data_IF_887240501749
#
_entry.id   IF_887240501749
#
_cell.length_a   1.000
_cell.length_b   1.000
_cell.length_c   1.000
_cell.angle_alpha   90.00
_cell.angle_beta   90.00
_cell.angle_gamma   90.00
#
_symmetry.space_group_name_H-M   'P 1'
#
loop_
_entity.id
_entity.type
_entity.pdbx_description
1 polymer ?
#
# COMPACT_ATOMS: atom_id res chain seq x y z
N UNK A 1 5.75 30.34 -21.56
CA UNK A 1 4.93 28.92 -20.72
C UNK A 1 5.07 29.82 -19.23
N UNK A 2 5.94 30.03 -18.68
CA UNK A 2 6.17 29.99 -17.14
C UNK A 2 5.35 31.76 -16.57
N UNK A 3 5.18 32.71 -17.99
CA UNK A 3 4.96 34.08 -17.96
C UNK A 3 3.46 33.82 -17.76
N UNK A 4 2.73 33.28 -18.49
CA UNK A 4 1.31 32.93 -18.63
C UNK A 4 0.48 32.99 -17.59
N UNK A 5 1.35 31.82 -16.72
CA UNK A 5 0.97 30.99 -15.30
C UNK A 5 0.78 32.43 -14.29
N UNK A 6 1.24 33.43 -14.20
CA UNK A 6 2.01 34.17 -13.24
C UNK A 6 0.50 35.66 -13.77
N UNK A 7 0.17 35.69 -14.79
CA UNK A 7 -1.22 36.62 -15.40
C UNK A 7 -2.51 35.82 -14.91
N UNK A 8 -3.11 37.17 -14.52
CA UNK A 8 -4.44 36.66 -14.19
C UNK A 8 -5.46 36.31 -15.34
N UNK A 9 -4.94 35.19 -16.30
CA UNK A 9 -5.35 34.79 -17.64
C UNK A 9 -7.00 33.79 -16.97
N UNK A 10 -7.89 34.20 -17.92
CA UNK A 10 -9.25 33.03 -17.98
C UNK A 10 -8.57 31.38 -16.98
N UNK A 11 -9.22 30.89 -16.54
CA UNK A 11 -9.08 29.20 -15.81
C UNK A 11 -8.52 28.40 -17.06
N UNK A 12 -9.45 28.40 -18.18
CA UNK A 12 -8.72 27.58 -19.51
C UNK A 12 -7.48 27.88 -19.73
N UNK A 13 -6.82 29.01 -19.43
CA UNK A 13 -5.30 29.43 -20.11
C UNK A 13 -4.78 28.56 -18.52
N UNK A 14 -4.97 28.83 -17.76
CA UNK A 14 -3.89 27.91 -16.72
C UNK A 14 -4.25 26.90 -16.62
N UNK A 15 -5.22 25.98 -17.10
CA UNK A 15 -5.44 24.84 -17.53
C UNK A 15 -4.98 23.75 -18.50
N UNK A 16 -4.39 24.50 -19.58
CA UNK A 16 -3.75 24.19 -20.49
C UNK A 16 -2.30 24.78 -20.01
N UNK A 17 -1.96 25.39 -19.81
CA UNK A 17 -0.39 25.74 -19.23
C UNK A 17 -0.03 24.86 -18.34
N UNK A 18 -0.84 24.35 -17.07
CA UNK A 18 -0.67 23.59 -16.05
C UNK A 18 -0.43 21.21 -17.05
N UNK A 19 -1.22 21.34 -17.81
CA UNK A 19 -1.18 20.50 -18.50
C UNK A 19 -0.70 20.17 -19.58
N UNK A 20 0.19 21.34 -20.48
CA UNK A 20 1.74 21.45 -21.01
C UNK A 20 2.81 21.05 -20.00
N UNK A 21 2.62 21.86 -18.96
CA UNK A 21 4.02 21.89 -17.77
C UNK A 21 3.77 19.96 -17.36
N UNK A 22 2.75 19.48 -16.91
CA UNK A 22 2.56 17.99 -16.85
C UNK A 22 3.24 16.92 -18.34
N UNK A 23 2.84 17.47 -19.29
CA UNK A 23 3.61 16.31 -19.86
C UNK A 23 4.95 17.15 -20.00
N UNK A 24 5.51 17.81 -19.99
CA UNK A 24 6.85 18.12 -20.16
C UNK A 24 8.06 17.69 -18.94
N UNK A 25 7.10 17.34 -17.71
CA UNK A 25 7.66 16.80 -16.19
C UNK A 25 7.68 15.29 -16.66
N UNK A 26 6.87 15.00 -17.67
CA UNK A 26 6.99 12.83 -17.69
C UNK A 26 8.36 12.87 -18.11
N UNK A 27 9.32 13.76 -19.16
CA UNK A 27 10.78 13.28 -19.64
C UNK A 27 11.37 14.01 -18.50
N UNK A 28 12.58 12.99 -17.77
CA UNK A 28 13.47 13.05 -17.05
C UNK A 28 14.76 14.13 -17.29
N UNK A 29 15.06 14.11 -18.81
CA UNK A 29 15.35 15.30 -19.42
C UNK A 29 14.84 17.00 -18.61
N UNK A 30 13.99 17.22 -18.86
CA UNK A 30 12.78 18.27 -18.47
C UNK A 30 13.05 18.83 -17.16
N UNK A 31 12.91 17.66 -15.78
CA UNK A 31 12.72 17.59 -14.26
C UNK A 31 13.61 18.67 -14.06
N UNK A 32 14.93 18.81 -14.32
CA UNK A 32 15.57 19.75 -13.85
C UNK A 32 15.68 21.26 -14.20
N UNK A 33 15.27 21.16 -15.29
CA UNK A 33 14.65 22.66 -15.92
C UNK A 33 13.72 23.56 -15.19
N UNK A 34 12.40 22.30 -14.53
CA UNK A 34 11.25 23.15 -14.42
C UNK A 34 11.27 22.93 -12.56
N UNK A 35 12.36 22.12 -12.04
CA UNK A 35 12.58 22.45 -10.65
C UNK A 35 13.14 22.89 -9.82
N UNK A 36 14.44 23.28 -10.87
CA UNK A 36 16.00 24.22 -10.54
C UNK A 36 15.30 25.50 -10.45
N UNK A 37 15.56 26.43 -9.35
CA UNK A 37 15.66 28.16 -8.95
C UNK A 37 16.83 28.17 -10.05
N UNK A 38 16.42 29.44 -10.43
CA UNK A 38 16.69 30.31 -11.26
C UNK A 38 18.63 30.85 -11.10
N UNK A 39 18.80 30.71 -9.30
CA UNK A 39 19.53 31.22 -8.67
C UNK A 39 21.02 30.71 -8.99
N UNK A 40 21.54 29.26 -10.00
CA UNK A 40 22.41 29.84 -10.04
C UNK A 40 23.82 30.29 -11.44
N UNK A 41 22.68 30.61 -12.28
CA UNK A 41 23.06 32.00 -13.11
C UNK A 41 23.43 33.56 -11.96
N UNK A 42 25.22 33.61 -11.90
CA UNK A 42 26.14 34.40 -11.72
C UNK A 42 25.60 36.55 -12.22
N UNK A 43 24.65 36.13 -13.27
CA UNK A 43 24.21 37.26 -14.02
C UNK A 43 22.77 38.06 -13.68
N UNK A 44 23.08 39.23 -13.11
CA UNK A 44 22.09 39.74 -12.55
C UNK A 44 21.12 39.97 -12.85
N UNK A 45 20.56 39.14 -14.37
CA UNK A 45 19.21 39.39 -14.91
C UNK A 45 18.37 38.11 -13.91
N UNK A 46 17.54 38.91 -12.89
CA UNK A 46 16.50 38.68 -12.13
C UNK A 46 15.24 38.39 -13.31
N UNK A 47 15.39 37.60 -14.34
CA UNK A 47 14.31 37.40 -15.52
C UNK A 47 13.15 36.95 -15.16
N UNK A 48 12.58 37.08 -14.06
CA UNK A 48 10.98 36.77 -13.31
C UNK A 48 10.95 35.47 -14.27
N UNK A 49 11.35 34.42 -14.11
CA UNK A 49 11.40 33.37 -14.80
C UNK A 49 10.90 32.33 -13.77
N UNK A 50 9.82 32.16 -12.98
CA UNK A 50 9.52 31.51 -11.92
C UNK A 50 9.37 30.04 -12.34
N UNK A 51 9.57 29.31 -10.90
CA UNK A 51 9.35 27.71 -10.59
C UNK A 51 8.21 27.31 -11.39
N UNK A 52 8.84 26.01 -12.23
CA UNK A 52 7.64 25.67 -12.43
C UNK A 52 6.57 24.74 -11.71
N UNK A 53 6.87 24.25 -10.65
CA UNK A 53 6.47 23.93 -9.09
C UNK A 53 5.78 25.21 -8.38
N UNK A 54 6.32 26.23 -8.44
CA UNK A 54 5.79 27.76 -7.91
C UNK A 54 4.60 28.23 -8.72
N UNK A 55 4.68 27.92 -9.84
CA UNK A 55 3.79 28.51 -10.57
C UNK A 55 2.47 27.57 -10.59
N UNK A 56 2.90 26.16 -10.48
CA UNK A 56 1.49 25.00 -10.12
C UNK A 56 1.01 25.22 -9.36
N UNK A 57 1.28 25.27 -7.84
CA UNK A 57 1.13 25.82 -6.81
C UNK A 57 -0.16 26.91 -6.66
N UNK A 58 0.86 27.72 -6.77
CA UNK A 58 0.16 28.96 -6.94
C UNK A 58 -1.27 29.27 -7.75
N UNK A 59 -1.09 28.45 -9.03
CA UNK A 59 -2.34 28.41 -9.83
C UNK A 59 -3.81 27.19 -8.77
N UNK A 60 -2.97 26.48 -8.38
CA UNK A 60 -3.83 25.24 -7.48
C UNK A 60 -4.35 26.19 -6.34
N UNK A 61 -3.92 27.33 -6.01
CA UNK A 61 -4.51 28.39 -4.72
C UNK A 61 -5.26 29.16 -5.25
N UNK A 62 -5.06 29.64 -6.68
CA UNK A 62 -5.84 30.91 -7.13
C UNK A 62 -7.45 30.11 -7.44
N UNK A 63 -7.08 29.46 -7.94
CA UNK A 63 -8.00 28.34 -8.54
C UNK A 63 -8.94 27.34 -7.56
N UNK A 64 -8.47 27.57 -6.55
CA UNK A 64 -8.88 26.38 -5.54
C UNK A 64 -10.17 25.92 -5.61
N UNK A 65 -11.32 26.86 -6.26
CA UNK A 65 -12.52 25.97 -6.28
C UNK A 65 -12.86 25.04 -7.85
N UNK A 66 -11.93 25.15 -8.55
CA UNK A 66 -11.87 24.77 -9.64
C UNK A 66 -11.06 23.19 -9.61
N UNK A 67 -11.98 21.91 -10.16
CA UNK A 67 -11.49 21.10 -9.93
C UNK A 67 -10.81 20.35 -10.98
N UNK A 68 -11.04 20.90 -12.29
CA UNK A 68 -10.30 20.86 -13.09
C UNK A 68 -8.40 21.25 -12.99
N UNK A 69 -8.44 22.36 -12.54
CA UNK A 69 -7.42 23.19 -12.48
C UNK A 69 -6.15 22.24 -11.22
N UNK A 70 -6.72 21.79 -10.28
CA UNK A 70 -6.88 20.74 -9.17
C UNK A 70 -6.19 19.27 -9.34
N UNK A 71 -7.14 18.40 -10.66
CA UNK A 71 -6.61 17.54 -10.91
C UNK A 71 -5.63 17.41 -11.75
N UNK A 72 -5.41 18.59 -12.82
CA UNK A 72 -4.75 18.68 -13.59
C UNK A 72 -2.94 18.97 -12.66
N UNK A 73 -3.05 20.00 -11.54
CA UNK A 73 -1.77 20.42 -10.99
C UNK A 73 -1.27 19.02 -10.38
N UNK A 74 -2.20 18.48 -9.75
CA UNK A 74 -1.98 16.97 -8.77
C UNK A 74 -1.15 16.20 -9.73
N UNK A 75 -1.85 16.28 -11.31
CA UNK A 75 -0.96 14.86 -12.57
C UNK A 75 0.00 15.92 -12.73
N UNK A 76 0.20 17.32 -12.74
CA UNK A 76 1.74 17.50 -13.13
C UNK A 76 2.56 17.15 -11.57
N UNK A 77 1.97 17.41 -10.90
CA UNK A 77 3.40 17.02 -9.42
C UNK A 77 3.32 15.35 -9.30
N UNK A 78 2.78 14.33 -9.85
CA UNK A 78 2.30 13.32 -10.43
C UNK A 78 3.70 13.15 -11.38
N UNK A 79 3.89 13.37 -12.65
CA UNK A 79 4.68 13.80 -13.23
C UNK A 79 6.26 14.05 -13.31
N UNK A 80 6.08 15.43 -12.37
CA UNK A 80 7.87 15.79 -11.86
C UNK A 80 8.27 14.97 -10.67
N UNK A 81 7.34 14.04 -10.13
CA UNK A 81 7.89 13.47 -8.98
C UNK A 81 8.04 11.53 -9.57
N UNK A 82 7.36 11.40 -10.45
CA UNK A 82 7.46 9.81 -11.15
C UNK A 82 9.30 9.33 -11.79
N UNK A 83 10.02 10.19 -11.00
CA UNK A 83 11.56 9.44 -11.56
C UNK A 83 11.94 9.24 -10.42
N UNK A 84 13.30 8.35 -10.47
CA UNK A 84 13.63 7.51 -9.04
C UNK A 84 14.93 8.89 -8.30
N UNK A 85 14.22 9.68 -7.92
CA UNK A 85 15.64 10.77 -7.09
C UNK A 85 14.41 11.25 -5.86
N UNK A 86 15.17 10.90 -4.75
CA UNK A 86 14.35 11.34 -3.60
C UNK A 86 14.88 12.48 -3.14
N UNK A 87 15.75 12.57 -3.82
CA UNK A 87 16.56 14.69 -3.86
C UNK A 87 15.07 15.45 -4.35
N UNK A 88 14.90 15.11 -5.76
CA UNK A 88 13.96 15.81 -6.29
C UNK A 88 12.48 15.60 -5.62
N UNK A 89 11.96 14.87 -5.30
CA UNK A 89 10.80 15.05 -4.86
C UNK A 89 11.02 15.96 -3.27
N UNK A 90 12.11 15.67 -2.51
CA UNK A 90 11.73 16.63 -1.55
C UNK A 90 12.34 17.68 -1.59
N UNK A 91 12.62 18.55 -2.96
CA UNK A 91 12.87 19.63 -3.39
C UNK A 91 11.16 20.21 -4.13
N UNK A 92 10.62 19.43 -4.67
CA UNK A 92 9.36 19.69 -4.89
C UNK A 92 8.59 19.74 -3.58
N UNK A 93 8.76 18.55 -2.50
CA UNK A 93 8.06 19.37 -1.23
C UNK A 93 8.05 20.07 -0.69
N UNK A 94 9.20 20.43 -0.88
CA UNK A 94 9.42 22.06 -0.43
C UNK A 94 9.23 23.40 -0.91
N UNK A 95 8.41 23.51 -1.88
CA UNK A 95 7.60 24.52 -2.51
C UNK A 95 6.16 24.63 -2.68
N UNK A 96 5.76 23.89 -1.45
CA UNK A 96 4.27 24.22 -0.55
C UNK A 96 3.29 23.24 -1.49
N UNK A 97 4.27 21.80 -1.71
CA UNK A 97 3.00 20.91 -2.96
C UNK A 97 2.11 20.38 -2.06
N UNK A 98 2.36 19.83 -0.66
CA UNK A 98 1.74 18.92 0.19
C UNK A 98 0.53 19.55 0.88
N UNK A 99 0.49 21.16 1.19
CA UNK A 99 -0.55 21.83 1.20
C UNK A 99 -1.23 22.30 0.02
N UNK A 100 -0.43 22.32 -0.92
CA UNK A 100 -1.97 22.46 -2.17
C UNK A 100 -2.58 21.09 -2.53
N UNK A 101 -1.74 20.00 -1.97
CA UNK A 101 -2.47 18.61 -2.43
C UNK A 101 -3.72 18.57 -1.06
N UNK A 102 -3.37 18.46 -0.07
CA UNK A 102 -4.06 18.38 0.92
C UNK A 102 -5.58 19.53 0.92
N UNK A 103 -5.42 21.26 1.13
CA UNK A 103 -5.83 21.91 0.96
C UNK A 103 -6.83 22.15 -0.49
N UNK A 104 -6.15 22.86 -1.27
CA UNK A 104 -6.64 23.31 -2.46
C UNK A 104 -6.99 22.02 -3.40
N UNK A 105 -6.65 20.31 -3.03
CA UNK A 105 -7.14 19.46 -3.87
C UNK A 105 -8.12 18.64 -2.84
N UNK A 106 -7.25 17.97 -2.14
CA UNK A 106 -8.58 16.76 -1.25
C UNK A 106 -9.29 17.64 -0.55
N UNK A 107 -9.43 18.14 0.50
CA UNK A 107 -10.16 18.70 1.18
C UNK A 107 -11.62 19.54 0.40
N UNK A 108 -10.88 20.66 -0.52
CA UNK A 108 -11.86 21.56 -1.23
C UNK A 108 -12.89 20.57 -2.45
N UNK A 109 -12.30 19.47 -2.81
CA UNK A 109 -12.92 18.63 -3.97
C UNK A 109 -12.93 17.16 -3.16
N UNK A 110 -13.73 16.77 -2.18
CA UNK A 110 -13.99 15.67 -1.26
C UNK A 110 -14.86 15.11 -2.24
N UNK A 111 -15.68 14.86 -2.51
CA UNK A 111 -16.86 14.61 -3.98
C UNK A 111 -16.37 14.39 -4.67
N UNK A 112 -14.99 15.46 -5.51
CA UNK A 112 -14.46 14.53 -7.45
C UNK A 112 -13.41 13.55 -7.40
N UNK A 113 -14.24 12.20 -7.32
CA UNK A 113 -13.20 11.15 -7.23
C UNK A 113 -11.95 11.35 -8.39
N UNK A 114 -12.52 12.60 -9.54
CA UNK A 114 -10.77 12.67 -10.18
C UNK A 114 -9.83 13.36 -9.67
N UNK A 115 -10.23 14.25 -8.77
CA UNK A 115 -8.88 15.17 -7.68
C UNK A 115 -9.11 14.24 -7.01
N UNK A 116 -9.54 13.37 -6.25
CA UNK A 116 -8.97 12.76 -5.60
C UNK A 116 -7.95 11.35 -5.61
N UNK A 117 -8.50 10.94 -6.95
CA UNK A 117 -7.25 9.99 -7.54
C UNK A 117 -6.13 10.93 -7.87
N UNK A 118 -6.39 11.58 -8.39
CA UNK A 118 -4.98 12.74 -9.24
C UNK A 118 -3.68 13.05 -7.85
N UNK A 119 -4.34 13.57 -6.66
CA UNK A 119 -4.22 14.06 -5.16
C UNK A 119 -3.04 12.86 -4.94
N UNK A 120 -4.37 11.38 -4.57
CA UNK A 120 -3.65 10.42 -4.01
C UNK A 120 -2.03 9.95 -4.83
N UNK A 121 -2.16 9.67 -6.15
CA UNK A 121 -0.96 9.52 -6.87
C UNK A 121 0.27 10.44 -6.66
N UNK A 122 0.13 11.92 -6.48
CA UNK A 122 1.31 12.88 -6.38
C UNK A 122 1.40 12.66 -4.69
N UNK A 123 0.64 12.15 -4.15
CA UNK A 123 1.48 12.08 -3.09
C UNK A 123 2.35 10.45 -2.62
N UNK A 124 1.96 9.40 -3.10
CA UNK A 124 2.49 8.19 -3.62
C UNK A 124 3.89 8.91 -3.99
N UNK A 125 3.90 9.49 -4.91
CA UNK A 125 5.16 9.66 -6.37
C UNK A 125 6.06 10.51 -5.24
N UNK A 126 5.38 11.77 -4.44
CA UNK A 126 6.45 12.18 -3.46
C UNK A 126 6.28 11.45 -2.31
N UNK A 127 6.39 10.27 -2.05
CA UNK A 127 6.56 10.04 -0.57
C UNK A 127 7.19 8.63 -0.99
N UNK A 128 7.14 8.07 -2.32
CA UNK A 128 7.98 6.61 -2.28
C UNK A 128 9.58 7.01 -2.51
N UNK A 129 9.91 5.39 -1.91
CA UNK A 129 11.87 5.54 -1.39
C UNK A 129 12.43 7.11 -0.67
N UNK A 130 11.06 8.22 0.10
CA UNK A 130 11.67 9.55 0.50
C UNK A 130 10.79 9.57 2.05
N UNK A 131 11.36 9.21 2.78
CA UNK A 131 11.01 9.62 4.25
C UNK A 131 10.98 10.46 4.97
N UNK A 132 11.44 11.56 4.45
CA UNK A 132 11.42 12.85 4.84
C UNK A 132 10.25 13.29 4.18
N UNK A 133 9.89 13.15 3.01
CA UNK A 133 8.62 13.09 2.72
C UNK A 133 7.31 12.65 3.25
N UNK A 134 7.44 11.66 3.58
CA UNK A 134 6.17 10.67 4.36
C UNK A 134 6.39 11.04 5.82
N UNK A 135 7.02 11.73 6.24
CA UNK A 135 7.12 12.40 7.83
C UNK A 135 6.62 13.57 7.76
N UNK A 136 6.73 14.48 6.21
CA UNK A 136 6.23 15.60 5.82
C UNK A 136 4.63 15.95 5.55
N UNK A 137 4.02 14.80 5.19
CA UNK A 137 3.03 14.58 4.74
C UNK A 137 1.97 13.83 6.25
N UNK A 138 2.69 13.22 7.15
CA UNK A 138 2.08 12.51 8.52
C UNK A 138 1.79 13.75 9.20
N UNK A 139 3.26 14.34 9.32
CA UNK A 139 2.89 15.99 9.87
C UNK A 139 1.73 16.96 9.62
N UNK A 140 1.49 16.86 8.21
CA UNK A 140 0.21 17.73 7.92
C UNK A 140 -1.13 17.04 7.97
N UNK A 141 -1.13 15.78 8.72
CA UNK A 141 -2.31 15.08 8.34
C UNK A 141 -2.80 14.32 7.64
N UNK A 142 -2.37 13.79 6.47
CA UNK A 142 -2.90 13.28 5.06
C UNK A 142 -2.83 11.62 5.36
N UNK A 143 -3.26 11.33 6.04
CA UNK A 143 -3.39 10.13 6.41
C UNK A 143 -5.41 10.00 6.64
N UNK A 144 -6.03 11.19 7.55
CA UNK A 144 -7.28 11.07 7.69
C UNK A 144 -7.87 11.29 6.53
N UNK A 145 -7.22 11.98 5.13
CA UNK A 145 -8.03 12.81 4.12
C UNK A 145 -7.94 10.85 3.27
N UNK A 146 -6.67 10.69 3.49
CA UNK A 146 -6.22 9.06 2.36
C UNK A 146 -7.55 8.45 2.92
N UNK A 147 -7.78 8.12 3.54
CA UNK A 147 -9.00 7.02 4.71
C UNK A 147 -10.58 7.83 3.81
N UNK A 148 -10.46 9.10 4.40
CA UNK A 148 -11.55 9.74 3.81
C UNK A 148 -12.15 9.43 2.36
N UNK A 149 -10.90 9.92 1.49
CA UNK A 149 -11.30 9.50 -0.15
C UNK A 149 -11.37 8.22 -0.07
N UNK A 150 -11.28 6.97 0.42
CA UNK A 150 -11.15 5.88 0.40
C UNK A 150 -12.20 5.47 0.53
N UNK A 151 -13.27 5.62 1.86
CA UNK A 151 -14.13 5.65 1.95
C UNK A 151 -15.49 5.95 1.30
N UNK A 152 -15.23 6.97 0.52
CA UNK A 152 -16.35 7.79 -0.17
C UNK A 152 -16.40 7.48 -1.51
N UNK A 153 -15.40 7.37 -2.12
CA UNK A 153 -15.41 7.04 -3.41
C UNK A 153 -14.92 5.28 -3.43
N UNK A 154 -15.72 4.60 -2.61
CA UNK A 154 -15.53 3.41 -2.44
C UNK A 154 -15.29 2.18 -3.86
N UNK A 155 -16.49 2.68 -4.48
CA UNK A 155 -16.79 1.95 -5.80
C UNK A 155 -15.71 2.34 -7.03
N UNK A 156 -15.05 3.28 -6.82
CA UNK A 156 -13.65 3.75 -7.73
C UNK A 156 -12.72 3.21 -7.93
N UNK A 157 -12.07 2.19 -8.70
CA UNK A 157 -11.11 0.99 -8.22
C UNK A 157 -9.88 1.92 -8.54
N UNK A 158 -9.48 2.52 -9.73
CA UNK A 158 -8.23 3.55 -9.90
C UNK A 158 -8.30 4.16 -8.11
N UNK A 159 -8.77 4.74 -7.91
CA UNK A 159 -8.48 5.79 -6.64
C UNK A 159 -8.53 4.89 -4.72
N UNK A 160 -8.68 3.32 -5.06
CA UNK A 160 -9.22 2.52 -3.97
C UNK A 160 -7.44 2.12 -4.18
N UNK A 161 -6.94 1.54 -5.00
CA UNK A 161 -5.47 1.39 -5.69
C UNK A 161 -4.65 2.38 -5.32
N UNK A 162 -4.47 3.52 -5.75
CA UNK A 162 -4.05 4.46 -5.31
C UNK A 162 -3.68 5.26 -3.45
N UNK A 163 -4.79 4.62 -3.16
CA UNK A 163 -5.11 5.23 -1.62
C UNK A 163 -4.31 4.20 -0.76
N UNK A 164 -5.10 2.90 -1.20
CA UNK A 164 -4.26 1.77 -0.83
C UNK A 164 -2.43 1.71 -1.23
N UNK A 165 -1.79 2.25 -1.82
CA UNK A 165 -0.66 2.46 -2.46
C UNK A 165 -0.10 3.35 -1.48
N UNK A 166 -0.60 4.44 -0.88
CA UNK A 166 -0.21 5.39 -0.11
C UNK A 166 -0.19 4.97 1.33
N UNK A 167 -1.44 4.73 1.74
CA UNK A 167 -1.33 3.63 3.11
C UNK A 167 0.05 2.79 3.12
N UNK A 168 0.23 1.70 2.11
CA UNK A 168 1.52 1.19 2.37
C UNK A 168 2.71 1.78 2.65
N UNK A 169 2.61 2.78 1.77
CA UNK A 169 4.11 3.54 1.79
C UNK A 169 4.18 4.13 3.18
N UNK A 170 2.90 4.82 3.32
CA UNK A 170 3.09 5.93 4.85
C UNK A 170 3.38 4.63 5.79
N UNK A 171 2.66 3.46 5.80
CA UNK A 171 2.38 2.55 7.02
C UNK A 171 4.12 1.61 7.32
N UNK A 172 5.17 2.32 6.06
CA UNK A 172 6.58 1.38 6.04
C UNK A 172 7.83 2.31 6.97
N UNK A 173 6.91 4.11 6.91
CA UNK A 173 7.60 4.81 7.62
C UNK A 173 8.32 4.31 9.05
N UNK A 174 7.20 4.62 9.99
CA UNK A 174 7.45 4.17 11.46
C UNK A 174 6.14 3.19 12.05
N UNK A 175 6.65 2.91 13.42
CA UNK A 175 5.74 1.95 14.00
C UNK A 175 4.45 2.91 14.74
N UNK A 176 4.68 3.89 14.84
CA UNK A 176 3.53 4.71 15.32
C UNK A 176 2.51 5.15 13.52
N UNK A 177 3.09 5.39 12.63
CA UNK A 177 2.05 5.56 11.66
C UNK A 177 1.47 4.68 11.35
N UNK A 178 2.12 2.90 11.80
CA UNK A 178 1.21 2.33 11.52
C UNK A 178 0.11 2.37 12.67
N UNK A 179 0.11 2.13 13.68
CA UNK A 179 -1.02 2.11 14.66
C UNK A 179 -1.68 3.45 14.69
N UNK A 180 -1.21 5.00 14.09
CA UNK A 180 -2.15 5.91 13.81
C UNK A 180 -3.00 5.57 12.13
N UNK A 181 -2.41 4.85 11.62
CA UNK A 181 -3.75 4.48 10.23
C UNK A 181 -4.48 3.27 11.24
N UNK A 182 -4.21 2.64 12.09
CA UNK A 182 -4.91 1.46 12.67
C UNK A 182 -6.33 2.10 13.20
N UNK A 183 -5.57 2.87 13.87
CA UNK A 183 -6.65 4.17 15.19
C UNK A 183 -7.60 4.83 13.77
N UNK A 184 -7.27 4.98 12.71
CA UNK A 184 -7.86 5.91 11.84
C UNK A 184 -9.09 5.17 11.12
N UNK A 185 -8.85 3.61 11.45
CA UNK A 185 -10.17 2.69 10.62
C UNK A 185 -9.15 2.89 9.14
N UNK A 186 -8.26 2.77 9.42
CA UNK A 186 -7.37 1.92 8.04
C UNK A 186 -7.26 0.69 7.59
N UNK A 187 -7.73 -0.31 8.86
CA UNK A 187 -7.76 -1.60 8.26
C UNK A 187 -9.46 -1.51 7.74
N UNK A 188 -10.29 -1.49 8.48
CA UNK A 188 -11.63 -1.54 7.88
C UNK A 188 -11.65 -1.43 6.61
N UNK A 189 -10.97 0.02 6.41
CA UNK A 189 -11.12 0.79 4.61
C UNK A 189 -10.47 -0.35 3.40
N UNK A 190 -9.17 -0.95 4.11
CA UNK A 190 -8.46 -1.63 3.41
C UNK A 190 -9.05 -3.18 3.12
N UNK A 191 -9.70 -3.52 4.12
CA UNK A 191 -10.52 -5.17 4.06
C UNK A 191 -11.93 -4.90 2.88
N UNK A 192 -12.54 -3.82 3.30
CA UNK A 192 -13.38 -3.23 2.25
C UNK A 192 -13.06 -2.77 0.85
N UNK A 193 -12.06 -2.10 0.45
CA UNK A 193 -11.37 -2.12 -0.51
C UNK A 193 -11.76 -3.66 -1.71
N UNK A 194 -10.63 -4.59 -0.85
CA UNK A 194 -10.43 -5.36 -1.33
C UNK A 194 -11.95 -6.47 -1.20
N UNK A 195 -12.89 -6.46 -0.45
CA UNK A 195 -14.45 -7.21 -0.80
C UNK A 195 -15.13 -6.63 -2.01
N UNK A 196 -15.24 -4.82 -1.71
CA UNK A 196 -15.64 -4.52 -2.83
C UNK A 196 -15.44 -5.00 -4.89
N UNK A 197 -13.44 -4.93 -4.65
CA UNK A 197 -13.16 -4.55 -5.84
C UNK A 197 -12.39 -6.10 -5.90
N UNK A 198 -12.52 -7.39 -5.67
CA UNK A 198 -12.34 -8.32 -5.31
C UNK A 198 -11.86 -9.08 -6.49
N UNK A 199 -12.19 -8.80 -7.56
CA UNK A 199 -12.19 -8.94 -9.36
C UNK A 199 -10.85 -7.62 -9.50
N UNK A 200 -10.52 -7.05 -8.83
CA UNK A 200 -9.31 -5.88 -9.30
C UNK A 200 -8.04 -6.22 -8.95
N UNK A 201 -7.18 -6.97 -9.77
CA UNK A 201 -6.12 -7.30 -9.30
C UNK A 201 -5.09 -6.44 -8.67
N UNK A 202 -4.95 -5.46 -8.87
CA UNK A 202 -4.12 -3.95 -8.80
C UNK A 202 -4.56 -3.47 -7.50
N UNK A 203 -5.88 -3.67 -7.20
CA UNK A 203 -6.75 -2.90 -5.78
C UNK A 203 -6.37 -3.88 -4.92
N UNK A 204 -6.45 -5.41 -5.30
CA UNK A 204 -5.91 -6.62 -4.14
C UNK A 204 -4.73 -6.43 -3.95
N UNK A 205 -3.74 -6.35 -4.84
CA UNK A 205 -2.40 -6.21 -4.35
C UNK A 205 -1.91 -5.40 -3.97
N UNK A 206 -2.30 -4.03 -3.78
CA UNK A 206 -1.97 -2.98 -2.95
C UNK A 206 -2.41 -2.60 -1.94
N UNK A 207 -3.93 -3.11 -1.54
CA UNK A 207 -4.48 -3.34 -0.37
C UNK A 207 -4.16 -4.20 0.24
N UNK A 208 -3.63 -5.77 0.24
CA UNK A 208 -3.07 -6.92 0.92
C UNK A 208 -1.26 -6.39 0.86
N UNK A 209 -0.56 -5.21 0.29
CA UNK A 209 0.36 -4.76 0.92
C UNK A 209 0.41 -3.91 2.10
N UNK A 210 -1.06 -3.24 1.74
CA UNK A 210 -0.97 -2.18 3.20
C UNK A 210 -1.16 -2.91 4.37
N UNK A 211 -2.28 -3.65 3.92
CA UNK A 211 -2.45 -4.79 5.25
C UNK A 211 -1.21 -5.43 5.91
N UNK A 212 -0.66 -6.11 4.78
CA UNK A 212 0.63 -6.82 5.37
C UNK A 212 1.55 -5.85 6.31
N UNK A 213 1.67 -4.96 5.29
CA UNK A 213 2.59 -3.75 6.28
C UNK A 213 2.22 -3.25 7.71
N UNK A 214 0.97 -3.36 8.14
CA UNK A 214 0.28 -2.57 9.00
C UNK A 214 0.42 -3.90 10.10
N UNK A 215 -0.21 -4.87 9.62
CA UNK A 215 0.16 -5.95 10.33
C UNK A 215 1.61 -6.37 10.98
N UNK A 216 2.58 -5.83 10.99
CA UNK A 216 4.00 -5.68 11.80
C UNK A 216 3.58 -4.76 13.00
N UNK A 217 2.78 -4.45 13.21
CA UNK A 217 1.99 -3.62 14.16
C UNK A 217 1.43 -4.29 14.81
N UNK A 218 1.59 -5.04 16.00
CA UNK A 218 0.69 -6.61 17.08
C UNK A 218 -0.51 -5.96 17.43
N UNK A 219 -0.73 -4.28 17.58
CA UNK A 219 -1.89 -3.73 18.02
C UNK A 219 -3.37 -4.09 16.51
N UNK A 220 -2.07 -3.54 15.82
CA UNK A 220 -3.02 -3.72 14.03
C UNK A 220 -3.20 -5.19 13.64
N UNK A 221 -2.19 -6.04 14.38
CA UNK A 221 -2.53 -7.36 14.03
C UNK A 221 -3.51 -8.25 14.79
N UNK A 222 -3.49 -7.76 16.04
CA UNK A 222 -4.77 -8.23 17.12
C UNK A 222 -6.13 -7.18 16.51
N UNK A 223 -6.83 -5.98 15.97
CA UNK A 223 -7.24 -5.67 15.78
C UNK A 223 -7.85 -6.47 14.45
N UNK A 224 -7.14 -6.59 13.42
CA UNK A 224 -7.25 -7.64 12.43
C UNK A 224 -7.87 -9.04 12.55
N UNK A 225 -7.50 -9.49 14.03
CA UNK A 225 -8.85 -10.97 14.55
C UNK A 225 -9.85 -10.39 15.16
N UNK A 226 -10.18 -9.23 15.10
CA UNK A 226 -11.43 -8.82 15.90
C UNK A 226 -12.66 -9.69 15.15
N UNK A 227 -13.22 -10.07 15.78
CA UNK A 227 -14.65 -10.86 15.42
C UNK A 227 -15.99 -9.68 14.70
N UNK A 228 -16.58 -9.69 14.00
CA UNK A 228 -17.70 -9.09 14.54
C UNK A 228 -18.91 -10.20 14.53
N UNK A 229 -19.76 -9.26 15.42
CA UNK A 229 -21.13 -10.27 15.96
C UNK A 229 -21.86 -11.11 14.94
N UNK A 230 -21.43 -11.03 13.97
CA UNK A 230 -22.81 -11.86 13.09
C UNK A 230 -21.57 -12.86 12.43
N UNK A 231 -20.19 -12.97 12.68
CA UNK A 231 -19.21 -14.02 11.62
C UNK A 231 -18.41 -14.84 13.18
N UNK A 232 -18.41 -15.67 11.81
CA UNK A 232 -17.81 -17.08 12.90
C UNK A 232 -16.01 -17.01 12.30
N UNK A 233 -15.97 -16.55 11.60
CA UNK A 233 -14.56 -16.06 11.66
C UNK A 233 -13.93 -14.88 11.51
N UNK A 234 -12.73 -14.10 12.01
CA UNK A 234 -12.20 -12.74 11.63
C UNK A 234 -12.38 -12.15 10.05
N UNK A 235 -13.03 -10.77 9.77
CA UNK A 235 -13.16 -10.70 8.65
C UNK A 235 -11.89 -10.49 7.55
N UNK A 236 -10.64 -10.10 8.17
CA UNK A 236 -9.19 -10.10 7.57
C UNK A 236 -8.96 -11.27 7.01
N UNK A 237 -9.21 -12.61 8.09
CA UNK A 237 -9.14 -13.85 7.67
C UNK A 237 -9.31 -14.16 6.33
N UNK A 238 -10.80 -13.88 6.00
CA UNK A 238 -11.68 -14.28 5.14
C UNK A 238 -11.36 -13.68 3.89
N UNK A 239 -11.23 -12.26 4.10
CA UNK A 239 -10.83 -11.44 2.84
C UNK A 239 -9.44 -12.18 2.06
N UNK A 240 -8.46 -12.23 3.23
CA UNK A 240 -7.26 -12.56 2.77
C UNK A 240 -7.30 -13.91 1.70
N UNK A 241 -7.68 -14.47 2.41
CA UNK A 241 -8.04 -15.77 1.87
C UNK A 241 -8.74 -15.96 0.22
N UNK A 242 -9.81 -15.17 0.56
CA UNK A 242 -10.76 -15.01 -0.78
C UNK A 242 -10.00 -13.91 -2.06
N UNK A 243 -9.17 -13.58 -1.33
CA UNK A 243 -8.21 -12.66 -1.96
C UNK A 243 -7.23 -13.48 -3.35
N UNK A 244 -6.40 -14.52 -2.57
CA UNK A 244 -5.71 -15.81 -2.73
C UNK A 244 -6.41 -16.28 -3.87
N UNK A 245 -7.49 -16.82 -3.12
CA UNK A 245 -8.58 -17.69 -4.21
C UNK A 245 -8.43 -16.89 -5.77
N UNK A 246 -9.31 -16.01 -5.46
CA UNK A 246 -9.76 -14.57 -6.41
C UNK A 246 -8.58 -14.52 -7.80
N UNK A 247 -7.62 -14.80 -7.30
CA UNK A 247 -5.93 -14.12 -7.62
C UNK A 247 -4.89 -15.24 -7.65
N UNK A 248 -5.41 -16.62 -8.14
CA UNK A 248 -4.68 -17.89 -7.92
C UNK A 248 -3.37 -17.72 -8.87
N UNK A 249 -3.80 -16.93 -10.04
CA UNK A 249 -2.88 -16.82 -10.99
C UNK A 249 -1.82 -15.94 -10.42
N UNK A 250 -1.59 -14.66 -10.18
CA UNK A 250 -0.65 -13.39 -9.24
C UNK A 250 -0.32 -13.88 -8.28
N UNK A 251 1.46 -13.83 -8.33
CA UNK A 251 2.29 -14.38 -7.66
C UNK A 251 2.21 -13.50 -6.65
N UNK A 252 2.77 -12.28 -6.82
CA UNK A 252 2.33 -11.19 -5.54
C UNK A 252 1.53 -10.95 -4.72
N UNK A 253 0.47 -11.26 -4.91
CA UNK A 253 -1.11 -11.39 -4.11
C UNK A 253 -0.45 -12.98 -3.35
N UNK A 254 -0.60 -14.38 -4.03
CA UNK A 254 -0.36 -15.38 -3.23
C UNK A 254 0.98 -14.81 -1.59
N UNK A 255 2.18 -14.18 -2.64
CA UNK A 255 3.41 -14.23 -1.67
C UNK A 255 2.87 -13.15 -0.23
N UNK A 256 1.78 -11.86 -0.28
CA UNK A 256 1.64 -11.34 0.61
C UNK A 256 0.33 -11.63 1.49
N UNK A 257 -0.30 -12.65 0.46
CA UNK A 257 -1.07 -13.16 1.98
C UNK A 257 -0.74 -14.85 2.78
N UNK A 258 -0.21 -15.25 2.16
CA UNK A 258 0.69 -16.62 2.54
C UNK A 258 1.59 -15.16 3.86
N UNK A 259 2.28 -14.16 3.73
CA UNK A 259 2.83 -13.53 4.85
C UNK A 259 1.75 -12.97 5.90
N UNK A 260 0.78 -12.41 5.23
CA UNK A 260 -0.18 -11.23 5.97
C UNK A 260 -0.89 -12.79 7.12
N UNK A 261 -1.30 -14.09 6.19
CA UNK A 261 -1.78 -14.81 7.83
C UNK A 261 -0.50 -15.33 8.95
N UNK A 262 0.79 -15.43 8.08
CA UNK A 262 1.28 -15.95 9.11
C UNK A 262 1.92 -14.94 9.89
N UNK A 263 2.04 -13.23 9.78
CA UNK A 263 2.09 -12.31 10.70
C UNK A 263 0.84 -13.22 12.02
N UNK A 264 -0.80 -12.94 11.40
CA UNK A 264 -1.47 -13.37 12.64
C UNK A 264 -1.45 -14.34 13.00
N UNK A 265 -0.96 -15.76 12.56
CA UNK A 265 -0.93 -16.85 13.09
C UNK A 265 0.02 -16.71 13.86
N UNK A 266 1.29 -15.97 13.65
CA UNK A 266 2.58 -15.45 15.08
C UNK A 266 2.36 -14.50 16.30
N UNK A 267 0.99 -14.56 16.07
CA UNK A 267 0.81 -13.10 17.17
C UNK A 267 0.24 -14.15 18.34
N UNK A 268 0.60 -13.67 19.54
CA UNK A 268 0.37 -14.06 20.48
C UNK A 268 1.41 -15.07 21.51
N UNK A 269 2.18 -15.75 20.53
CA UNK A 269 2.83 -16.98 20.54
C UNK A 269 4.23 -16.34 21.36
N UNK A 270 4.45 -15.33 22.33
CA UNK A 270 6.07 -14.79 22.60
C UNK A 270 5.29 -14.59 24.26
N UNK A 271 6.25 -14.99 25.13
CA UNK A 271 5.88 -14.61 26.53
C UNK A 271 5.41 -12.98 27.22
N UNK A 272 5.64 -12.21 26.06
CA UNK A 272 5.25 -10.81 26.10
C UNK A 272 3.87 -10.16 25.73
N UNK A 273 3.29 -11.32 25.32
CA UNK A 273 2.31 -10.95 24.80
C UNK A 273 0.88 -11.17 25.56
N UNK A 274 0.98 -11.43 26.72
CA UNK A 274 -0.34 -11.60 27.38
C UNK A 274 -0.99 -10.49 27.87
N UNK A 275 -1.02 -9.31 27.08
CA UNK A 275 -2.01 -7.95 27.26
C UNK A 275 -2.63 -7.43 26.07
N UNK A 276 -2.21 -8.52 25.15
CA UNK A 276 -3.15 -7.97 23.49
C UNK A 276 -4.66 -9.10 23.68
N UNK A 277 -5.26 -9.58 24.59
CA UNK A 277 -6.39 -11.07 24.41
C UNK A 277 -6.68 -11.66 23.43
N UNK A 278 -5.73 -12.11 22.82
CA UNK A 278 -5.86 -12.66 21.67
C UNK A 278 -5.21 -14.27 22.05
N UNK A 279 -6.05 -15.12 21.71
CA UNK A 279 -5.72 -16.38 21.88
C UNK A 279 -4.74 -16.88 20.81
N UNK A 280 -3.74 -17.36 20.85
CA UNK A 280 -2.71 -18.09 19.28
C UNK A 280 -3.28 -19.46 19.26
N UNK A 281 -3.98 -20.13 19.72
CA UNK A 281 -3.99 -21.74 19.79
C UNK A 281 -5.48 -21.47 18.48
N UNK A 282 -6.38 -20.67 19.24
CA UNK A 282 -7.34 -20.36 18.37
C UNK A 282 -7.40 -19.79 16.98
N UNK A 283 -6.22 -18.72 17.27
CA UNK A 283 -6.11 -18.10 15.75
C UNK A 283 -5.58 -19.06 14.83
N UNK A 284 -4.59 -19.89 15.28
CA UNK A 284 -4.19 -21.07 14.58
C UNK A 284 -5.80 -21.62 13.75
N UNK A 285 -6.28 -21.96 14.61
CA UNK A 285 -7.68 -22.68 13.98
C UNK A 285 -8.46 -21.75 13.08
N UNK A 286 -8.66 -21.09 13.19
CA UNK A 286 -9.39 -19.35 12.55
C UNK A 286 -8.91 -19.58 11.13
N UNK A 287 -7.12 -19.51 11.13
CA UNK A 287 -6.99 -19.21 10.03
C UNK A 287 -7.05 -20.59 8.83
N UNK A 288 -7.11 -22.01 9.60
CA UNK A 288 -7.03 -23.07 8.37
C UNK A 288 -8.94 -23.32 8.75
N UNK A 289 -9.84 -23.12 9.25
CA UNK A 289 -11.35 -23.16 9.22
C UNK A 289 -11.57 -22.27 8.37
N UNK A 290 -11.23 -21.21 7.77
CA UNK A 290 -11.06 -20.43 6.61
C UNK A 290 -10.70 -20.63 5.64
N UNK A 291 -10.00 -21.95 5.16
CA UNK A 291 -9.94 -22.65 4.02
C UNK A 291 -8.45 -22.22 3.77
N UNK A 292 -7.60 -21.93 4.45
CA UNK A 292 -6.21 -21.52 4.00
C UNK A 292 -5.48 -22.54 3.89
N UNK A 293 -5.76 -23.67 3.56
CA UNK A 293 -4.46 -24.87 3.17
C UNK A 293 -4.58 -25.30 2.03
N UNK A 294 -6.52 -24.91 1.03
CA UNK A 294 -6.29 -25.15 -0.23
C UNK A 294 -5.54 -23.87 -0.90
N UNK A 295 -5.81 -22.77 -0.17
CA UNK A 295 -5.35 -21.36 -1.04
C UNK A 295 -3.33 -21.77 -0.89
N UNK A 296 -3.01 -21.98 0.28
CA UNK A 296 -1.61 -22.30 0.08
C UNK A 296 -1.34 -23.48 -0.90
N UNK A 297 -1.80 -24.60 -0.82
CA UNK A 297 -1.72 -25.66 -1.94
C UNK A 297 -1.50 -25.07 -3.41
N UNK A 298 -2.81 -24.47 -3.70
CA UNK A 298 -2.76 -23.85 -5.10
C UNK A 298 -1.94 -22.79 -5.26
N UNK A 299 -1.20 -22.09 -4.59
CA UNK A 299 -0.64 -21.08 -4.18
C UNK A 299 0.90 -21.79 -4.86
N UNK A 300 1.45 -22.87 -3.97
CA UNK A 300 2.65 -23.58 -3.49
C UNK A 300 2.38 -24.10 -5.14
N UNK A 301 1.51 -25.11 -5.68
CA UNK A 301 1.58 -25.60 -7.04
C UNK A 301 1.61 -24.70 -8.14
N UNK A 302 0.84 -24.03 -8.34
CA UNK A 302 0.48 -22.92 -9.55
C UNK A 302 2.14 -21.68 -9.65
N UNK A 303 2.52 -21.74 -8.55
CA UNK A 303 3.86 -20.69 -8.40
C UNK A 303 5.24 -21.17 -8.11
N UNK A 304 5.26 -22.51 -8.74
CA UNK A 304 6.15 -23.29 -7.99
C UNK A 304 7.85 -23.40 -8.10
N UNK A 305 7.79 -22.35 -9.13
CA UNK A 305 9.11 -21.53 -9.72
C UNK A 305 9.15 -20.03 -9.05
N UNK A 306 8.37 -19.20 -8.13
CA UNK A 306 8.48 -17.90 -7.14
C UNK A 306 8.76 -18.53 -6.23
N UNK A 307 9.93 -18.08 -5.83
CA UNK A 307 11.23 -18.32 -4.61
C UNK A 307 10.01 -17.54 -2.98
N UNK A 308 9.63 -16.67 -3.37
CA UNK A 308 9.31 -16.00 -2.34
C UNK A 308 7.72 -16.66 -2.11
N UNK A 309 7.19 -17.15 -3.46
CA UNK A 309 5.51 -17.57 -2.66
C UNK A 309 5.53 -18.93 -2.01
N UNK A 310 6.42 -19.38 -2.33
CA UNK A 310 7.24 -20.96 -1.56
C UNK A 310 7.81 -20.69 -0.72
N UNK A 311 8.25 -20.06 -0.02
CA UNK A 311 9.11 -19.42 1.49
C UNK A 311 7.98 -18.85 2.37
N UNK A 312 7.15 -18.12 1.99
CA UNK A 312 5.77 -17.35 2.46
C UNK A 312 5.09 -18.49 2.81
N UNK A 313 4.52 -19.48 2.07
CA UNK A 313 3.78 -20.59 2.16
C UNK A 313 4.35 -21.64 3.25
N UNK A 314 5.50 -22.08 2.82
CA UNK A 314 6.02 -22.80 4.17
C UNK A 314 6.29 -22.13 5.86
N UNK A 315 6.70 -21.01 5.71
CA UNK A 315 7.01 -20.17 6.85
C UNK A 315 5.31 -20.27 7.26
N UNK A 316 4.20 -19.79 6.35
CA UNK A 316 2.50 -19.68 6.83
C UNK A 316 2.30 -21.70 7.70
N UNK A 317 2.70 -23.12 6.81
CA UNK A 317 2.30 -24.18 7.14
C UNK A 317 2.84 -24.07 8.54
N UNK A 318 4.63 -23.74 8.56
CA UNK A 318 5.12 -24.03 9.87
C UNK A 318 4.46 -23.48 11.32
N UNK A 319 4.01 -22.04 10.66
CA UNK A 319 3.48 -21.28 11.89
C UNK A 319 1.93 -21.82 12.69
N UNK A 320 1.23 -22.73 11.54
CA UNK A 320 0.11 -23.03 11.92
C UNK A 320 -0.01 -24.64 12.01
N UNK A 321 1.36 -25.22 12.31
CA UNK A 321 1.46 -26.64 12.88
C UNK A 321 1.11 -26.80 14.40
N UNK A 322 0.07 -26.37 14.87
CA UNK A 322 -0.40 -27.04 16.24
C UNK A 322 -1.28 -28.63 15.86
N UNK A 323 -1.04 -29.57 16.75
CA UNK A 323 -1.68 -30.38 17.60
C UNK A 323 -3.07 -30.94 16.29
N UNK A 324 -4.31 -29.70 16.72
CA UNK A 324 -5.45 -29.99 16.15
C UNK A 324 -5.50 -29.71 14.50
N UNK A 325 -4.30 -29.24 14.21
CA UNK A 325 -3.93 -28.66 12.63
C UNK A 325 -3.86 -29.45 11.99
N UNK A 326 -2.76 -30.94 12.62
CA UNK A 326 -1.40 -31.67 12.22
C UNK A 326 -2.13 -32.47 10.77
N UNK A 327 -3.88 -33.07 11.15
CA UNK A 327 -4.12 -33.74 10.20
C UNK A 327 -4.45 -33.14 9.00
N UNK A 328 -4.87 -32.09 9.08
CA UNK A 328 -5.57 -30.96 7.55
C UNK A 328 -4.16 -30.42 6.85
N UNK A 329 -3.24 -30.08 7.87
CA UNK A 329 -1.90 -29.91 7.12
C UNK A 329 -1.03 -30.90 6.44
N UNK A 330 -1.42 -32.30 7.08
CA UNK A 330 -1.00 -33.57 6.19
C UNK A 330 -1.73 -33.37 4.82
N UNK A 331 -2.97 -33.63 4.87
CA UNK A 331 -3.96 -33.96 3.94
C UNK A 331 -3.59 -32.83 3.12
N UNK A 332 -2.73 -31.40 3.16
CA UNK A 332 -2.76 -30.32 2.48
C UNK A 332 -1.59 -30.75 1.11
N UNK A 333 -0.75 -30.84 2.33
CA UNK A 333 1.15 -31.00 2.16
C UNK A 333 0.87 -32.08 1.13
N UNK A 334 0.14 -32.99 1.12
CA UNK A 334 0.48 -34.32 0.50
C UNK A 334 0.78 -35.52 0.82
N UNK A 335 1.20 -37.00 0.23
CA UNK A 335 1.69 -37.99 0.86
C UNK A 335 3.15 -37.82 1.13
N UNK A 336 3.62 -38.12 2.09
CA UNK A 336 5.26 -37.80 3.01
C UNK A 336 5.31 -36.52 2.72
N UNK A 337 4.67 -35.55 2.68
CA UNK A 337 5.09 -34.03 2.89
C UNK A 337 5.36 -33.38 1.64
N UNK A 338 5.17 -34.34 0.39
CA UNK A 338 5.90 -33.51 -0.67
C UNK A 338 5.75 -32.35 -1.16
N UNK A 339 5.07 -31.69 -1.14
CA UNK A 339 4.91 -30.18 -1.29
C UNK A 339 5.90 -29.04 -1.02
N UNK A 340 6.32 -29.07 0.35
CA UNK A 340 7.34 -28.82 1.32
C UNK A 340 8.64 -29.18 0.72
N UNK A 341 8.71 -30.40 0.68
CA UNK A 341 10.04 -31.32 0.01
C UNK A 341 10.49 -30.72 -1.14
N UNK A 342 9.78 -29.91 -2.01
CA UNK A 342 10.23 -30.17 -3.61
C UNK A 342 10.28 -28.09 -3.48
N UNK A 343 9.38 -27.75 -2.44
CA UNK A 343 9.94 -26.35 -2.38
C UNK A 343 11.54 -26.04 -1.61
N UNK A 344 11.97 -26.69 -0.72
CA UNK A 344 13.03 -26.74 0.11
C UNK A 344 14.38 -27.12 -0.74
N UNK A 345 13.36 -28.10 -1.95
CA UNK A 345 14.68 -28.52 -2.52
C UNK A 345 14.72 -27.63 -3.87
N UNK A 346 13.94 -26.61 -4.71
CA UNK A 346 14.18 -25.80 -5.60
C UNK A 346 14.42 -24.57 -4.64
N UNK A 347 14.08 -24.33 -3.68
CA UNK A 347 14.60 -23.01 -3.17
C UNK A 347 15.18 -23.33 -1.67
N UNK A 348 16.60 -23.89 -1.57
CA UNK A 348 17.19 -24.75 -0.49
C UNK A 348 17.65 -23.38 0.67
N UNK A 349 17.75 -21.74 0.34
CA UNK A 349 18.04 -20.99 1.16
C UNK A 349 16.97 -20.37 2.21
N UNK A 350 15.90 -20.04 1.11
CA UNK A 350 14.44 -19.80 1.05
C UNK A 350 13.36 -20.74 2.32
N UNK A 351 13.37 -21.91 1.69
CA UNK A 351 12.58 -23.00 2.12
C UNK A 351 13.47 -23.81 3.02
N UNK A 352 14.44 -24.66 3.04
CA UNK A 352 14.78 -25.59 3.47
C UNK A 352 14.35 -25.49 4.90
N UNK A 353 14.75 -24.47 5.55
CA UNK A 353 14.99 -24.06 7.17
C UNK A 353 13.14 -24.26 8.04
N UNK A 354 12.24 -23.53 7.21
CA UNK A 354 10.69 -23.92 7.47
C UNK A 354 10.15 -25.00 7.07
N UNK A 355 10.28 -25.91 5.88
CA UNK A 355 10.23 -26.86 5.35
C UNK A 355 10.49 -27.93 6.83
N UNK A 356 11.74 -28.22 7.13
CA UNK A 356 12.31 -28.96 7.58
C UNK A 356 11.85 -29.07 9.48
N UNK A 357 11.55 -27.71 10.03
CA UNK A 357 10.89 -27.14 11.00
C UNK A 357 9.32 -28.14 11.04
N UNK A 358 9.09 -27.81 9.94
CA UNK A 358 7.54 -28.33 9.74
C UNK A 358 7.53 -29.79 9.85
N UNK A 359 8.39 -30.66 8.80
CA UNK A 359 8.50 -31.92 8.99
C UNK A 359 8.76 -32.37 10.18
N UNK A 360 9.44 -32.24 11.03
CA UNK A 360 9.98 -32.59 12.68
C UNK A 360 8.97 -32.36 13.16
N UNK A 361 7.76 -31.42 13.17
CA UNK A 361 6.79 -30.66 14.00
C UNK A 361 5.58 -32.02 13.98
N UNK A 362 5.63 -31.97 12.67
CA UNK A 362 4.60 -32.89 12.10
C UNK A 362 4.82 -34.55 12.18
N UNK A 363 6.06 -34.57 11.90
CA UNK A 363 6.76 -36.05 12.12
C UNK A 363 6.96 -36.60 13.51
N UNK A 364 7.17 -36.29 15.04
CA UNK A 364 6.86 -36.41 16.45
C UNK A 364 5.50 -36.95 16.80
N UNK A 365 4.39 -36.93 16.23
CA UNK A 365 3.22 -37.72 16.22
C UNK A 365 3.39 -38.89 15.20
N UNK A 366 3.94 -39.45 15.07
CA UNK A 366 3.94 -40.84 14.50
C UNK A 366 4.42 -42.00 15.76
#
# INVERSE_FOLDING_TARGET
>A
MKRFLKSKGGQDLQEHAISALSNLGAARSNVGFLVRDGSSSSSGDDDGNGDAVDAIVNAMGQYSECSIVQAKGCSAITNLASHDDSKLRLEIMNKGVGLAILYSSMAMHADDSTVQEAALKAVRNLCTDCETNQAKFIDIGVIDLVISAMDRHKDVPGLQEAGACVISILADYHNDTRILIGDNHGIDTILRAITVHLKHAGVVEWCNRALLTLTFDRHNAASCLEKTVDDDLPPAITVVIDAMMAHENVASIQEIGCATLANLANLGTDTSSSNLGVDPVQTKMYIVDGGTLDAITMAMVLHRNESRVQERACTLLLHLAIEDNHAAILAAIGIDMQLVKDAAKNFPDQCKKPANNLIRLLGVNR
#
